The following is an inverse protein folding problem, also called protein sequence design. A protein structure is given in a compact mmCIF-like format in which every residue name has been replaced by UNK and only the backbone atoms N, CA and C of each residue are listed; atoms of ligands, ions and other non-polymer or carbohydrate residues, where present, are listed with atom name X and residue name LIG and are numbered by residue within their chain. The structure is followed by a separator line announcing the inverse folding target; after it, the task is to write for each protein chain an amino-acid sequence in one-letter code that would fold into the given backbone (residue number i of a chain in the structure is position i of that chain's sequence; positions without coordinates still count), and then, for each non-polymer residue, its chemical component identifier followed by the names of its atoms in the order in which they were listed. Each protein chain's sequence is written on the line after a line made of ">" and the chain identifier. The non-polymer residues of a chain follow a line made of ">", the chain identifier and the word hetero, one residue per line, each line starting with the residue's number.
data_IF_562507878912
#
_entry.id   IF_562507878912
#
_cell.length_a   1.000
_cell.length_b   1.000
_cell.length_c   1.000
_cell.angle_alpha   90.00
_cell.angle_beta   90.00
_cell.angle_gamma   90.00
#
_symmetry.space_group_name_H-M   'P 1'
#
loop_
_entity.id
_entity.type
_entity.pdbx_description
1 polymer ?
#
# COMPACT_ATOMS: atom_id res chain seq x y z
N UNK A 1 -20.52 4.72 -9.59
CA UNK A 1 -19.52 5.78 -9.40
C UNK A 1 -17.95 5.45 -8.98
N UNK A 2 -16.37 5.90 -10.12
CA UNK A 2 -15.40 5.55 -9.45
C UNK A 2 -15.15 6.34 -7.98
N UNK A 3 -14.20 5.89 -7.48
CA UNK A 3 -14.04 6.59 -6.14
C UNK A 3 -13.03 7.54 -6.65
N UNK A 4 -12.13 8.79 -5.71
CA UNK A 4 -11.24 9.86 -6.16
C UNK A 4 -10.72 10.13 -5.07
N UNK A 5 -9.81 10.03 -5.35
CA UNK A 5 -8.03 10.21 -4.22
C UNK A 5 -8.45 12.35 -3.67
N UNK A 6 -7.52 12.41 -2.70
CA UNK A 6 -7.45 13.91 -2.32
C UNK A 6 -7.51 14.45 -3.60
N UNK A 7 -6.52 13.87 -4.10
CA UNK A 7 -5.76 14.66 -5.61
C UNK A 7 -6.28 14.77 -6.63
N UNK A 8 -7.18 14.22 -6.85
CA UNK A 8 -8.19 14.16 -8.16
C UNK A 8 -8.01 15.20 -8.92
N UNK A 9 -8.82 16.16 -8.25
CA UNK A 9 -8.78 17.67 -8.88
C UNK A 9 -7.12 18.61 -9.61
N UNK A 10 -6.19 17.67 -8.71
CA UNK A 10 -4.72 18.05 -9.01
C UNK A 10 -4.11 17.47 -10.46
N UNK A 11 -4.81 16.24 -10.64
CA UNK A 11 -4.21 15.31 -11.34
C UNK A 11 -4.95 15.91 -12.77
N UNK A 12 -6.12 16.19 -12.36
CA UNK A 12 -6.82 16.93 -13.46
C UNK A 12 -6.65 18.10 -14.01
N UNK A 13 -5.83 19.10 -13.16
CA UNK A 13 -5.75 20.39 -13.85
C UNK A 13 -3.88 20.17 -14.44
N UNK A 14 -3.36 19.21 -13.81
CA UNK A 14 -1.95 18.87 -14.55
C UNK A 14 -1.93 17.75 -15.80
N UNK A 15 -3.34 17.90 -16.29
CA UNK A 15 -3.86 17.11 -17.71
C UNK A 15 -3.42 15.62 -17.79
N UNK A 16 -3.64 15.27 -16.85
CA UNK A 16 -3.23 13.72 -16.27
C UNK A 16 -4.01 12.93 -17.36
N UNK A 17 -4.06 12.20 -18.14
CA UNK A 17 -4.66 10.90 -18.27
C UNK A 17 -5.14 9.95 -17.50
N UNK A 18 -6.56 9.99 -16.67
CA UNK A 18 -7.16 9.42 -15.97
C UNK A 18 -7.85 7.67 -16.72
N UNK A 19 -7.68 6.79 -15.49
CA UNK A 19 -8.00 5.84 -15.77
C UNK A 19 -9.03 4.65 -14.39
N UNK A 20 -9.99 3.93 -14.89
CA UNK A 20 -10.21 3.21 -13.54
C UNK A 20 -8.85 2.04 -13.21
N UNK A 21 -8.33 2.06 -11.98
CA UNK A 21 -7.11 1.76 -11.15
C UNK A 21 -8.06 0.44 -10.23
N UNK A 22 -8.73 0.06 -10.32
CA UNK A 22 -9.66 -0.90 -9.03
C UNK A 22 -10.98 -0.22 -8.41
N UNK A 23 -11.39 0.41 -9.56
CA UNK A 23 -12.86 1.39 -8.74
C UNK A 23 -11.99 2.56 -8.46
N UNK A 24 -10.99 3.17 -8.44
CA UNK A 24 -10.68 4.58 -8.40
C UNK A 24 -10.09 5.21 -9.58
N UNK A 25 -10.48 6.25 -9.77
CA UNK A 25 -10.30 7.01 -11.09
C UNK A 25 -8.62 7.81 -10.83
N UNK A 26 -7.94 7.11 -11.61
CA UNK A 26 -6.43 7.58 -10.99
C UNK A 26 -5.47 7.75 -12.12
N UNK A 27 -4.61 8.66 -12.13
CA UNK A 27 -3.36 8.60 -13.40
C UNK A 27 -3.13 7.97 -13.98
N UNK A 28 -2.98 7.30 -14.89
CA UNK A 28 -2.02 6.51 -15.87
C UNK A 28 -0.53 7.54 -16.02
N UNK A 29 -0.76 8.57 -16.78
CA UNK A 29 0.38 9.66 -17.38
C UNK A 29 0.06 10.99 -17.33
N UNK A 30 0.85 11.48 -17.55
CA UNK A 30 0.76 13.07 -17.53
C UNK A 30 1.23 13.35 -19.05
N UNK A 31 2.50 13.07 -19.55
CA UNK A 31 3.20 13.73 -20.52
C UNK A 31 3.73 12.49 -21.64
N UNK A 32 4.09 11.62 -20.65
CA UNK A 32 3.97 9.92 -21.46
C UNK A 32 4.46 8.89 -20.51
N UNK A 33 4.16 7.87 -20.75
CA UNK A 33 4.89 6.71 -19.94
C UNK A 33 6.02 6.61 -20.01
N UNK A 34 6.65 6.60 -20.95
CA UNK A 34 8.01 6.48 -21.56
C UNK A 34 9.04 7.25 -20.71
N UNK A 35 8.31 8.62 -20.89
CA UNK A 35 9.31 9.56 -20.50
C UNK A 35 9.09 9.69 -18.70
N UNK A 36 7.81 9.51 -18.06
CA UNK A 36 7.81 9.76 -16.70
C UNK A 36 8.80 8.40 -15.93
N UNK A 37 7.90 7.24 -16.57
CA UNK A 37 9.47 5.89 -16.46
C UNK A 37 10.78 6.50 -16.66
N UNK A 38 11.29 7.08 -17.36
CA UNK A 38 12.78 7.65 -17.79
C UNK A 38 13.46 8.56 -16.07
N UNK A 39 11.99 9.17 -16.48
CA UNK A 39 12.61 10.43 -15.24
C UNK A 39 12.44 10.03 -13.44
N UNK A 40 11.83 8.79 -13.36
CA UNK A 40 11.66 7.70 -12.16
C UNK A 40 12.97 7.23 -12.15
N UNK A 41 13.65 6.74 -12.94
CA UNK A 41 14.78 6.07 -12.96
C UNK A 41 16.13 6.95 -13.30
N UNK A 42 16.50 8.01 -13.32
CA UNK A 42 17.45 8.86 -14.09
C UNK A 42 17.16 10.26 -12.98
N UNK A 43 16.02 10.60 -12.08
CA UNK A 43 15.83 11.59 -11.11
C UNK A 43 14.85 11.08 -10.27
N UNK A 44 13.95 11.41 -10.20
CA UNK A 44 12.64 10.97 -9.14
C UNK A 44 11.26 10.91 -9.56
N UNK A 45 10.98 10.43 -9.13
CA UNK A 45 9.25 10.39 -9.61
C UNK A 45 8.23 9.97 -8.09
N UNK A 46 7.25 11.13 -8.18
CA UNK A 46 5.95 11.42 -7.02
C UNK A 46 4.59 10.58 -7.57
N UNK A 47 4.30 9.44 -6.86
CA UNK A 47 3.24 8.89 -6.83
C UNK A 47 1.78 9.05 -5.91
N UNK A 48 0.58 9.21 -6.61
CA UNK A 48 -0.32 9.58 -5.54
C UNK A 48 -0.80 7.92 -5.18
N UNK A 49 -0.33 7.66 -3.97
CA UNK A 49 -0.77 6.46 -3.11
C UNK A 49 -1.88 6.40 -2.51
N UNK A 50 -3.10 7.84 -2.24
CA UNK A 50 -4.14 7.79 -0.96
C UNK A 50 -5.25 7.28 -1.70
N UNK A 51 -5.06 6.03 -2.50
CA UNK A 51 -6.27 5.20 -2.94
C UNK A 51 -5.45 3.66 -1.79
N UNK A 52 -4.50 3.83 -1.39
CA UNK A 52 -3.74 2.44 -0.37
C UNK A 52 -4.46 2.65 1.09
N UNK A 53 -4.68 1.71 1.36
CA UNK A 53 -4.84 1.94 2.99
C UNK A 53 -3.14 1.49 3.64
N UNK A 54 -3.52 1.90 4.91
CA UNK A 54 -2.65 2.44 5.84
C UNK A 54 -2.98 1.63 7.28
N UNK A 55 -1.87 0.89 7.47
CA UNK A 55 -2.51 0.46 8.98
C UNK A 55 -1.20 0.17 9.92
N UNK A 56 -1.31 0.63 11.20
CA UNK A 56 -0.21 0.36 12.06
C UNK A 56 -0.32 -0.81 13.18
N UNK A 57 0.41 -1.50 13.05
CA UNK A 57 0.36 -2.90 14.51
C UNK A 57 1.61 -2.75 15.13
N UNK A 58 1.04 -2.87 16.26
CA UNK A 58 2.00 -2.49 17.67
C UNK A 58 1.86 -3.39 18.89
N UNK A 59 2.75 -3.40 19.71
CA UNK A 59 2.45 -4.68 20.64
C UNK A 59 3.12 -5.45 20.78
N UNK A 60 3.51 -5.91 21.97
CA UNK A 60 4.83 -7.47 22.07
C UNK A 60 4.37 -8.70 21.44
N UNK A 61 3.45 -8.83 20.32
CA UNK A 61 3.15 -9.90 19.60
C UNK A 61 3.06 -9.55 18.04
N UNK A 62 3.35 -8.25 17.93
CA UNK A 62 3.14 -7.79 16.24
C UNK A 62 3.53 -8.48 15.14
N UNK A 63 5.48 -8.32 16.03
CA UNK A 63 5.89 -9.28 14.64
C UNK A 63 5.47 -10.69 14.51
N UNK A 64 5.39 -11.33 15.66
CA UNK A 64 4.94 -12.80 15.87
C UNK A 64 3.89 -12.82 14.47
N UNK A 65 2.65 -11.95 14.87
CA UNK A 65 1.60 -11.88 14.21
C UNK A 65 1.59 -11.85 13.00
N UNK A 66 2.55 -10.46 12.60
CA UNK A 66 2.94 -10.27 11.01
C UNK A 66 3.68 -11.24 10.04
N UNK A 67 4.66 -12.08 11.01
CA UNK A 67 5.38 -13.24 10.07
C UNK A 67 4.83 -14.43 10.03
N UNK A 68 2.77 -14.43 10.95
CA UNK A 68 2.60 -15.87 10.62
C UNK A 68 1.52 -15.03 9.10
N UNK A 69 1.19 -13.86 9.67
CA UNK A 69 -0.21 -13.88 8.32
C UNK A 69 0.86 -13.28 6.83
N UNK A 70 2.22 -12.84 6.91
CA UNK A 70 2.70 -12.59 5.91
C UNK A 70 3.87 -13.44 5.33
N UNK A 71 3.83 -13.31 4.20
CA UNK A 71 5.03 -14.39 3.11
C UNK A 71 6.55 -13.90 3.05
N UNK A 72 6.92 -12.76 3.89
CA UNK A 72 8.50 -12.52 3.85
C UNK A 72 8.64 -12.55 5.58
N UNK A 73 9.61 -12.79 5.99
CA UNK A 73 10.08 -12.67 7.10
C UNK A 73 10.54 -11.30 8.01
N UNK A 74 9.56 -11.02 8.43
CA UNK A 74 9.46 -9.02 9.18
C UNK A 74 10.75 -9.01 10.15
N UNK A 75 11.11 -10.41 10.96
CA UNK A 75 12.07 -10.42 11.52
C UNK A 75 13.98 -10.28 10.89
N UNK A 76 13.90 -10.27 9.72
CA UNK A 76 15.34 -9.61 9.00
C UNK A 76 15.35 -8.09 8.82
N UNK A 77 14.01 -7.33 8.89
CA UNK A 77 14.21 -6.25 8.97
C UNK A 77 14.49 -5.51 10.23
N UNK A 78 15.61 -4.27 9.77
CA UNK A 78 16.30 -3.72 10.63
C UNK A 78 15.47 -2.13 11.18
N UNK A 79 15.74 -1.63 11.82
CA UNK A 79 14.91 -0.30 11.83
C UNK A 79 14.85 0.60 11.07
N UNK A 80 14.04 1.31 10.28
CA UNK A 80 14.06 2.42 9.01
C UNK A 80 14.50 1.43 7.86
N UNK A 81 14.17 0.08 7.61
CA UNK A 81 14.44 -0.60 6.70
C UNK A 81 12.48 -1.46 6.02
N UNK A 82 12.12 -1.33 4.88
CA UNK A 82 11.02 -1.71 4.52
C UNK A 82 10.95 -3.23 3.69
N UNK A 83 9.78 -3.69 3.61
CA UNK A 83 10.15 -4.93 2.61
C UNK A 83 9.04 -4.98 2.14
N UNK A 84 8.90 -5.88 0.45
CA UNK A 84 7.62 -5.63 -0.12
C UNK A 84 6.99 -6.92 0.48
N UNK A 85 5.72 -7.77 0.60
CA UNK A 85 5.20 -8.70 1.20
C UNK A 85 4.16 -9.02 0.39
N UNK A 86 4.11 -10.18 0.81
CA UNK A 86 1.89 -10.95 0.38
C UNK A 86 1.67 -11.05 1.47
N UNK A 87 0.11 -11.11 1.55
CA UNK A 87 -0.97 -11.96 2.45
C UNK A 87 -1.65 -12.97 1.66
N UNK A 88 -1.57 -14.06 2.01
CA UNK A 88 -2.29 -15.32 1.60
C UNK A 88 -3.42 -15.53 2.32
N UNK A 89 -4.24 -15.78 1.93
CA UNK A 89 -5.02 -17.37 2.23
C UNK A 89 -4.55 -18.39 2.67
N UNK A 90 -5.28 -19.48 3.31
CA UNK A 90 -5.00 -20.77 3.82
C UNK A 90 -4.92 -21.66 2.56
N UNK A 91 -5.25 -21.17 1.49
CA UNK A 91 -4.96 -22.45 0.26
C UNK A 91 -3.90 -21.68 -0.59
N UNK A 92 -2.66 -20.65 -0.29
CA UNK A 92 -1.68 -20.09 -0.58
C UNK A 92 -2.31 -19.16 -1.75
N UNK A 93 -3.24 -18.94 -2.22
CA UNK A 93 -3.95 -17.70 -2.72
C UNK A 93 -3.75 -15.79 -2.38
N UNK A 94 -2.68 -15.08 -3.25
CA UNK A 94 -2.65 -13.91 -2.70
C UNK A 94 -4.02 -13.05 -2.13
N UNK A 95 -4.04 -12.63 -1.65
CA UNK A 95 -5.55 -11.73 -1.07
C UNK A 95 -5.11 -10.81 -1.30
N UNK A 96 -3.42 -9.93 -1.19
CA UNK A 96 -3.73 -8.54 -1.64
C UNK A 96 -1.59 -8.54 -1.44
N UNK A 97 -1.19 -7.33 -1.96
CA UNK A 97 0.07 -7.28 -1.55
C UNK A 97 0.26 -6.06 -0.92
N UNK A 98 1.41 -6.10 -0.33
CA UNK A 98 1.61 -4.36 0.71
C UNK A 98 3.42 -4.09 0.76
N UNK A 99 3.64 -3.01 1.24
CA UNK A 99 4.52 -2.63 1.73
C UNK A 99 4.90 -2.75 3.50
N UNK A 100 5.41 -2.86 4.06
CA UNK A 100 5.82 -2.78 5.44
C UNK A 100 6.94 -2.32 5.69
N UNK A 101 7.08 -1.17 6.88
CA UNK A 101 8.27 -0.80 7.51
C UNK A 101 8.38 -1.29 8.69
N UNK A 102 9.34 -0.67 9.65
CA UNK A 102 9.56 -0.85 10.89
C UNK A 102 9.30 0.34 11.58
N UNK A 103 9.06 1.41 11.45
CA UNK A 103 9.07 2.36 12.40
C UNK A 103 7.94 2.72 12.88
N UNK A 104 7.20 1.62 13.32
CA UNK A 104 5.95 1.17 13.63
C UNK A 104 5.00 0.00 13.44
N UNK A 105 5.87 -0.31 12.25
CA UNK A 105 4.75 -1.86 11.40
C UNK A 105 3.45 -0.85 10.77
N UNK A 106 3.98 -0.12 9.86
CA UNK A 106 3.16 0.61 8.60
C UNK A 106 3.32 -0.66 7.81
N UNK A 107 1.81 -0.59 7.12
CA UNK A 107 1.26 -1.25 6.15
C UNK A 107 0.60 -0.85 5.74
N UNK A 108 0.73 -0.63 4.00
CA UNK A 108 0.04 -0.28 2.94
C UNK A 108 -0.08 -1.39 2.05
N UNK A 109 -1.81 -1.41 1.95
CA UNK A 109 -2.51 -2.50 0.96
C UNK A 109 -3.04 -1.84 0.16
N UNK A 110 -3.52 -2.35 -0.92
CA UNK A 110 -4.05 -1.91 -1.82
C UNK A 110 -5.84 -2.42 -2.11
N UNK A 111 -6.37 -2.89 -1.43
CA UNK A 111 -7.58 -2.93 -1.23
C UNK A 111 -7.97 -2.85 -0.24
N UNK A 112 -8.55 -2.27 0.69
CA UNK A 112 -9.58 -2.53 2.44
C UNK A 112 -10.64 -2.94 2.34
N UNK A 113 -11.24 -2.68 1.52
CA UNK A 113 -12.82 -3.76 1.41
C UNK A 113 -12.98 -4.93 2.27
N UNK A 114 -11.50 -5.69 2.06
CA UNK A 114 -11.62 -7.29 2.37
C UNK A 114 -11.25 -7.56 3.25
N UNK A 115 -10.26 -6.89 4.26
CA UNK A 115 -9.96 -7.57 5.53
C UNK A 115 -10.41 -6.76 6.55
N UNK A 116 -11.09 -8.18 7.05
CA UNK A 116 -11.95 -8.40 8.61
C UNK A 116 -10.48 -9.57 9.49
N UNK A 117 -9.81 -8.74 10.14
CA UNK A 117 -8.81 -8.66 11.36
C UNK A 117 -9.90 -9.37 12.78
N UNK A 118 -9.85 -10.57 13.20
CA UNK A 118 -10.71 -10.75 14.47
C UNK A 118 -8.71 -10.54 15.32
N UNK A 119 -9.07 -9.74 16.03
CA UNK A 119 -7.76 -9.31 17.26
C UNK A 119 -8.24 -9.95 18.27
N UNK A 120 -7.67 -10.87 18.97
CA UNK A 120 -7.68 -11.06 20.21
C UNK A 120 -6.11 -10.43 20.89
N UNK A 121 -6.02 -9.27 21.22
CA UNK A 121 -4.93 -9.12 22.11
C UNK A 121 -4.14 -7.97 21.30
N UNK A 122 -4.25 -7.61 20.21
CA UNK A 122 -3.48 -6.01 19.46
C UNK A 122 -4.39 -5.00 19.03
N UNK A 123 -3.78 -4.26 19.41
CA UNK A 123 -4.39 -2.94 18.83
C UNK A 123 -4.19 -2.62 17.29
N UNK A 124 -5.29 -2.42 16.50
CA UNK A 124 -5.56 -2.06 15.32
C UNK A 124 -5.50 -0.57 15.06
N UNK A 125 -5.02 0.43 14.40
CA UNK A 125 -5.55 1.68 14.41
C UNK A 125 -4.90 1.76 12.48
N UNK A 126 -6.58 2.00 12.45
CA UNK A 126 -6.68 2.35 10.68
C UNK A 126 -6.43 4.09 10.53
N UNK A 127 -5.60 4.34 9.96
CA UNK A 127 -5.08 5.66 9.43
C UNK A 127 -6.52 6.12 8.71
N UNK A 128 -7.46 6.94 8.95
CA UNK A 128 -8.38 7.63 7.80
C UNK A 128 -7.82 8.90 7.38
#
# INVERSE_FOLDING_TARGET
>A
MLKRTPLFETHQKLGAKLIDFGGWEMPLQYSGIMEEHKAVREAAGLFDISHMGEFSVSGRSAETFLNRILTNDVRKLQDGEGQYTQICNPDGGTIDDLYLDTEGFWVLAGDFGQFKFKSSGFDFKVAT
#
